data_IF_807740098129
#
_entry.id   IF_807740098129
#
_cell.length_a   1.000
_cell.length_b   1.000
_cell.length_c   1.000
_cell.angle_alpha   90.00
_cell.angle_beta   90.00
_cell.angle_gamma   90.00
#
_symmetry.space_group_name_H-M   'P 1'
#
loop_
_entity.id
_entity.type
_entity.pdbx_description
1 polymer ?
#
# COMPACT_ATOMS: atom_id res chain seq x y z
N UNK A 1 7.17 6.96 5.10
CA UNK A 1 8.73 6.76 4.96
C UNK A 1 9.46 7.57 5.87
N UNK A 2 9.75 6.68 7.35
CA UNK A 2 11.04 6.90 7.93
C UNK A 2 12.00 7.45 7.80
N UNK A 3 13.06 8.47 8.21
CA UNK A 3 14.30 8.84 8.24
C UNK A 3 15.15 7.93 7.71
N UNK A 4 14.75 6.83 8.46
CA UNK A 4 15.88 5.40 8.25
C UNK A 4 15.66 4.77 7.06
N UNK A 5 14.35 4.92 6.06
CA UNK A 5 14.31 4.40 4.98
C UNK A 5 14.77 4.90 4.04
N UNK A 6 14.64 6.54 4.04
CA UNK A 6 15.55 7.74 3.14
C UNK A 6 16.76 7.40 3.07
N UNK A 7 17.46 7.33 4.74
CA UNK A 7 19.11 6.47 4.30
C UNK A 7 19.11 4.99 3.98
N UNK A 8 18.48 4.12 4.40
CA UNK A 8 18.97 2.98 3.78
C UNK A 8 18.55 2.97 2.13
N UNK A 9 17.68 3.87 1.46
CA UNK A 9 17.77 4.10 -0.01
C UNK A 9 19.02 5.08 -0.43
N UNK A 10 19.33 6.01 0.19
CA UNK A 10 20.61 6.82 -0.51
C UNK A 10 21.68 6.00 0.57
N UNK A 11 21.93 4.34 1.20
CA UNK A 11 23.34 4.52 0.95
C UNK A 11 23.48 2.80 0.05
N UNK A 12 22.50 2.46 -0.42
CA UNK A 12 21.84 1.20 -1.48
C UNK A 12 22.50 2.09 -2.68
N UNK A 13 21.80 3.63 -3.19
CA UNK A 13 22.27 4.29 -4.27
C UNK A 13 24.11 4.80 -4.44
N UNK A 14 24.16 5.24 -3.33
CA UNK A 14 25.85 5.14 -3.42
C UNK A 14 26.93 3.73 -3.11
N UNK A 15 26.32 2.68 -3.02
CA UNK A 15 26.65 1.53 -3.29
C UNK A 15 26.69 0.97 -4.79
N UNK A 16 25.91 1.48 -5.35
CA UNK A 16 25.27 0.90 -6.37
C UNK A 16 26.01 1.90 -7.24
N UNK A 17 26.31 3.06 -7.33
CA UNK A 17 26.84 4.20 -7.71
C UNK A 17 25.68 5.33 -8.78
N UNK A 18 24.63 5.14 -7.88
CA UNK A 18 23.37 5.80 -9.08
C UNK A 18 22.89 7.09 -7.96
N UNK A 19 22.77 7.84 -8.63
CA UNK A 19 22.09 8.95 -7.83
C UNK A 19 21.01 8.51 -7.44
N UNK A 20 21.01 9.81 -5.85
CA UNK A 20 19.85 9.53 -5.36
C UNK A 20 19.03 11.18 -4.60
N UNK A 21 17.64 11.33 -5.06
CA UNK A 21 17.01 12.50 -4.96
C UNK A 21 15.83 11.98 -3.75
N UNK A 22 16.12 12.93 -3.06
CA UNK A 22 14.80 12.73 -2.10
C UNK A 22 13.86 14.48 -2.90
N UNK A 23 12.07 13.66 -3.08
CA UNK A 23 11.09 14.84 -2.74
C UNK A 23 10.27 14.50 -1.79
N UNK A 24 10.22 15.87 -1.20
CA UNK A 24 8.85 15.64 -0.06
C UNK A 24 7.78 16.12 -0.73
N UNK A 25 6.97 15.29 -0.87
CA UNK A 25 4.97 15.07 -1.13
C UNK A 25 4.66 15.21 0.21
N UNK A 26 5.22 15.44 1.02
CA UNK A 26 4.35 15.04 2.49
C UNK A 26 2.80 15.69 2.70
N UNK A 27 2.47 17.06 2.45
CA UNK A 27 1.24 17.70 1.97
C UNK A 27 0.55 16.75 0.93
N UNK A 28 1.12 16.66 -0.42
CA UNK A 28 0.20 15.86 -1.73
C UNK A 28 -0.04 14.69 -0.64
N UNK A 29 0.63 13.96 0.15
CA UNK A 29 0.48 12.48 1.01
C UNK A 29 -0.45 12.64 1.50
N UNK A 30 -0.47 13.83 2.95
CA UNK A 30 -1.62 13.80 3.40
C UNK A 30 -3.10 14.25 3.04
N UNK A 31 -2.85 15.18 1.85
CA UNK A 31 -4.10 15.53 1.44
C UNK A 31 -5.27 14.05 0.57
N UNK A 32 -4.26 13.59 -0.14
CA UNK A 32 -4.68 12.56 -1.16
C UNK A 32 -4.72 10.87 -0.41
N UNK A 33 -3.97 10.86 0.64
CA UNK A 33 -4.04 9.20 0.69
C UNK A 33 -4.35 9.54 2.55
N UNK A 34 -3.79 10.28 3.16
CA UNK A 34 -4.50 10.30 4.75
C UNK A 34 -5.62 10.42 4.87
N UNK A 35 -5.91 11.40 4.74
CA UNK A 35 -7.57 12.80 5.11
C UNK A 35 -8.68 11.75 4.59
N UNK A 36 -8.24 11.44 3.24
CA UNK A 36 -9.56 10.39 2.71
C UNK A 36 -9.72 9.04 3.54
N UNK A 37 -8.59 8.73 3.96
CA UNK A 37 -8.47 7.38 4.98
C UNK A 37 -9.23 7.56 6.35
N UNK A 38 -8.64 8.47 6.86
CA UNK A 38 -9.45 9.41 8.16
C UNK A 38 -11.36 9.11 8.06
N UNK A 39 -11.08 9.95 6.98
CA UNK A 39 -12.71 10.41 6.25
C UNK A 39 -13.62 9.03 5.99
N UNK A 40 -13.03 8.19 5.35
CA UNK A 40 -13.89 6.98 4.79
C UNK A 40 -14.18 6.12 6.59
N UNK A 41 -13.30 6.18 7.18
CA UNK A 41 -12.94 5.33 8.34
C UNK A 41 -14.74 6.28 9.67
N UNK A 42 -14.17 7.11 9.05
CA UNK A 42 -15.54 8.30 10.28
C UNK A 42 -16.93 7.72 9.26
N UNK A 43 -16.93 6.85 8.25
CA UNK A 43 -18.19 6.77 7.76
C UNK A 43 -18.43 5.28 8.04
N UNK A 44 -17.36 4.62 8.36
CA UNK A 44 -17.69 3.07 8.87
C UNK A 44 -16.86 2.23 7.57
N UNK A 45 -16.08 2.95 6.70
CA UNK A 45 -15.70 2.40 5.37
C UNK A 45 -14.77 1.65 5.60
N UNK A 46 -14.09 0.84 5.48
CA UNK A 46 -12.90 -0.01 4.81
C UNK A 46 -11.82 0.50 4.05
N UNK A 47 -11.23 1.30 3.53
CA UNK A 47 -10.41 1.95 2.45
C UNK A 47 -9.04 1.04 2.33
N UNK A 48 -8.82 0.53 1.06
CA UNK A 48 -7.41 0.38 1.11
C UNK A 48 -6.34 1.48 0.66
N UNK A 49 -5.78 2.09 1.83
CA UNK A 49 -4.73 3.58 1.26
C UNK A 49 -4.16 3.19 0.12
N UNK A 50 -3.02 1.72 -0.15
CA UNK A 50 -2.23 1.67 -0.73
C UNK A 50 -3.06 2.01 -2.27
N UNK A 51 -4.19 1.42 -2.48
CA UNK A 51 -4.41 2.01 -4.30
C UNK A 51 -4.41 3.78 -3.86
N UNK A 52 -5.01 4.37 -3.89
CA UNK A 52 -4.80 5.67 -3.55
C UNK A 52 -3.36 6.77 -3.88
N UNK A 53 -2.67 5.70 -2.94
CA UNK A 53 -0.80 6.21 -2.37
C UNK A 53 -0.52 5.48 -4.18
N UNK A 54 -0.80 4.54 -4.81
CA UNK A 54 -0.66 4.35 -6.10
C UNK A 54 -1.10 5.01 -7.07
N UNK A 55 -2.16 5.50 -7.38
CA UNK A 55 -2.77 6.23 -7.90
C UNK A 55 -2.43 7.76 -7.99
N UNK A 56 -2.17 8.45 -6.88
CA UNK A 56 -2.00 9.47 -6.76
C UNK A 56 -0.46 10.32 -6.56
N UNK A 57 0.40 8.81 -5.61
CA UNK A 57 1.48 9.71 -5.40
C UNK A 57 3.11 8.94 -6.35
N UNK A 58 2.72 7.40 -7.22
CA UNK A 58 3.54 6.69 -7.08
C UNK A 58 3.53 7.07 -8.42
N UNK A 59 2.08 6.57 -9.49
CA UNK A 59 2.10 6.54 -10.51
C UNK A 59 1.06 7.97 -11.20
N UNK A 60 0.79 9.26 -9.95
CA UNK A 60 0.64 10.74 -10.53
C UNK A 60 1.85 11.40 -9.81
N UNK A 61 2.44 11.74 -8.86
CA UNK A 61 2.76 12.97 -8.79
C UNK A 61 4.56 12.90 -8.88
N UNK A 62 4.83 11.23 -8.51
CA UNK A 62 6.55 10.90 -9.11
C UNK A 62 6.58 10.65 -10.75
N UNK A 63 5.50 10.16 -11.30
CA UNK A 63 5.35 9.84 -12.65
C UNK A 63 5.84 11.20 -13.59
N UNK A 64 4.95 12.07 -12.82
CA UNK A 64 4.59 14.02 -13.46
C UNK A 64 6.23 14.22 -13.09
N UNK A 65 7.10 13.94 -12.23
CA UNK A 65 8.52 14.61 -11.56
C UNK A 65 9.45 13.80 -12.44
N UNK A 66 9.46 12.72 -12.90
CA UNK A 66 9.96 12.07 -13.38
C UNK A 66 10.03 12.30 -15.03
N UNK A 67 9.23 12.53 -15.72
CA UNK A 67 8.68 13.58 -16.81
C UNK A 67 9.19 14.42 -17.16
N UNK A 68 8.95 15.30 -16.10
CA UNK A 68 10.05 16.89 -16.12
C UNK A 68 11.60 16.63 -15.88
N UNK A 69 11.69 15.44 -15.63
CA UNK A 69 13.51 15.33 -15.02
C UNK A 69 13.79 14.52 -16.08
N UNK A 70 12.84 13.97 -17.32
CA UNK A 70 13.45 13.60 -18.57
C UNK A 70 13.42 12.06 -18.62
N UNK A 71 13.28 11.05 -17.73
CA UNK A 71 13.36 10.12 -17.71
C UNK A 71 11.91 9.53 -17.97
N UNK A 72 12.27 8.47 -18.72
CA UNK A 72 11.21 7.86 -19.66
C UNK A 72 10.34 6.75 -18.96
N UNK A 73 11.22 6.24 -17.76
CA UNK A 73 9.93 5.30 -16.77
C UNK A 73 10.12 5.14 -15.72
N UNK A 74 9.36 4.63 -14.43
CA UNK A 74 9.43 4.74 -13.47
C UNK A 74 9.06 3.44 -13.07
N UNK A 75 10.30 2.70 -12.33
CA UNK A 75 10.44 1.29 -11.95
C UNK A 75 10.10 1.16 -10.36
N UNK A 76 9.17 0.36 -10.21
CA UNK A 76 9.00 0.05 -8.75
C UNK A 76 9.02 -1.25 -8.56
N UNK A 77 9.96 -1.58 -7.04
CA UNK A 77 9.28 -3.24 -6.45
C UNK A 77 8.06 -3.59 -6.19
N UNK A 78 6.75 -3.60 -7.25
CA UNK A 78 5.41 -4.18 -6.83
C UNK A 78 5.77 -5.74 -7.46
N UNK A 79 5.54 -6.74 -7.16
CA UNK A 79 5.32 -7.79 -7.85
C UNK A 79 4.07 -7.95 -8.92
N UNK A 80 4.58 -7.25 -9.99
CA UNK A 80 2.97 -7.70 -10.74
C UNK A 80 3.86 -7.39 -12.29
N UNK A 81 2.59 -7.56 -13.56
CA UNK A 81 3.69 -7.66 -14.88
C UNK A 81 3.02 -6.98 -15.39
N UNK A 82 3.78 -6.40 -16.88
CA UNK A 82 2.97 -5.24 -17.52
C UNK A 82 3.49 -5.92 -18.91
N UNK A 83 2.66 -6.56 -20.24
CA UNK A 83 3.03 -7.34 -21.18
C UNK A 83 1.61 -6.75 -22.27
N UNK A 84 2.38 -6.71 -23.63
CA UNK A 84 1.84 -6.39 -24.80
C UNK A 84 0.87 -7.44 -24.82
N UNK A 85 -0.93 -7.13 -25.70
CA UNK A 85 -1.51 -7.99 -25.85
C UNK A 85 -1.46 -7.94 -27.42
N UNK A 86 -0.93 -9.07 -28.38
CA UNK A 86 -0.79 -9.01 -29.35
C UNK A 86 -2.16 -8.72 -30.33
N UNK A 87 -3.18 -9.20 -29.60
CA UNK A 87 -4.57 -9.15 -30.34
C UNK A 87 -4.99 -7.64 -30.44
N UNK A 88 -4.85 -7.01 -29.30
CA UNK A 88 -5.55 -5.70 -29.22
C UNK A 88 -4.15 -4.52 -29.55
N UNK A 89 -2.92 -4.76 -29.14
CA UNK A 89 -2.22 -3.76 -29.03
C UNK A 89 -1.90 -3.03 -27.34
N UNK A 90 -2.47 -3.85 -26.91
CA UNK A 90 -2.90 -2.70 -25.54
C UNK A 90 -1.58 -3.51 -24.67
N UNK A 91 -1.22 -2.53 -23.22
CA UNK A 91 -0.37 -3.32 -22.40
C UNK A 91 -1.68 -3.23 -21.53
N UNK A 92 -1.34 -4.89 -20.85
CA UNK A 92 -1.98 -5.89 -19.83
C UNK A 92 -1.12 -5.67 -19.03
N UNK A 93 -1.91 -5.50 -17.49
CA UNK A 93 -1.52 -5.72 -15.93
C UNK A 93 -1.90 -6.85 -15.97
N UNK A 94 -0.69 -7.95 -15.53
CA UNK A 94 -1.08 -8.80 -14.88
C UNK A 94 -0.45 -9.40 -13.66
N UNK A 95 -0.81 -10.68 -13.20
CA UNK A 95 -0.76 -11.03 -11.63
C UNK A 95 1.14 -11.19 -11.71
N UNK A 96 1.62 -11.06 -10.70
CA UNK A 96 3.28 -10.95 -10.67
C UNK A 96 2.94 -12.70 -10.53
N UNK A 97 4.24 -13.49 -10.33
CA UNK A 97 4.83 -14.47 -10.82
C UNK A 97 5.14 -15.42 -9.43
N UNK A 98 5.41 -14.92 -8.30
CA UNK A 98 5.03 -15.30 -6.89
C UNK A 98 3.31 -14.50 -6.72
N UNK A 99 2.53 -15.99 -6.54
CA UNK A 99 1.05 -15.86 -6.28
C UNK A 99 0.74 -15.28 -4.80
N UNK A 100 1.72 -15.80 -4.15
CA UNK A 100 1.58 -15.58 -2.54
C UNK A 100 2.20 -14.11 -2.28
N UNK A 101 2.79 -13.09 -2.98
CA UNK A 101 3.09 -11.58 -2.93
C UNK A 101 2.66 -10.67 -4.46
N UNK A 102 1.43 -11.48 -5.10
CA UNK A 102 0.51 -10.67 -6.17
C UNK A 102 0.31 -9.11 -5.37
N UNK A 103 0.67 -8.49 -6.58
CA UNK A 103 0.30 -6.77 -6.11
C UNK A 103 -0.67 -6.50 -6.96
N UNK A 104 -0.93 -6.70 -8.13
CA UNK A 104 -1.60 -6.70 -9.29
C UNK A 104 -2.87 -5.91 -8.73
N UNK A 105 -3.59 -6.24 -7.69
CA UNK A 105 -4.58 -5.52 -7.20
C UNK A 105 -4.68 -4.28 -6.65
N UNK A 106 -3.60 -3.92 -6.21
CA UNK A 106 -3.42 -2.16 -5.83
C UNK A 106 -2.89 -1.28 -7.06
N UNK A 107 -2.88 -1.93 -8.10
CA UNK A 107 -2.31 -1.45 -9.49
C UNK A 107 -3.56 -1.54 -10.15
N UNK A 108 -4.73 -1.53 -10.29
CA UNK A 108 -5.84 -2.08 -11.18
C UNK A 108 -6.42 -0.80 -12.36
N UNK A 109 -6.21 0.55 -11.18
CA UNK A 109 -6.55 2.19 -11.47
C UNK A 109 -5.23 2.45 -12.72
N UNK A 110 -4.26 1.67 -12.79
CA UNK A 110 -3.33 2.48 -14.09
C UNK A 110 -4.00 1.77 -15.35
N UNK A 111 -4.01 3.01 -15.79
CA UNK A 111 -4.33 3.47 -17.40
C UNK A 111 -2.76 2.57 -18.75
N UNK A 112 -3.38 3.11 -19.65
CA UNK A 112 -2.16 3.18 -20.78
C UNK A 112 -1.44 3.23 -20.69
N UNK A 113 -1.35 5.02 -20.58
CA UNK A 113 -0.06 5.86 -20.28
C UNK A 113 0.76 5.29 -19.09
N UNK A 114 -0.01 5.13 -17.73
CA UNK A 114 1.49 4.95 -16.63
C UNK A 114 1.70 3.72 -17.18
N UNK A 115 0.78 2.51 -17.60
CA UNK A 115 1.22 1.00 -17.74
C UNK A 115 2.61 1.17 -18.76
N UNK A 116 2.46 1.96 -19.87
CA UNK A 116 3.57 2.70 -21.05
C UNK A 116 4.69 3.05 -20.26
N UNK A 117 4.30 3.64 -19.25
CA UNK A 117 6.04 4.10 -18.15
C UNK A 117 6.10 3.56 -17.11
N UNK A 118 5.69 2.47 -17.07
CA UNK A 118 6.03 1.91 -15.91
C UNK A 118 6.44 0.89 -15.95
N UNK A 119 7.71 0.36 -15.02
CA UNK A 119 8.26 -1.28 -14.98
C UNK A 119 8.38 -2.13 -13.36
N UNK A 120 8.03 -2.89 -13.54
CA UNK A 120 7.54 -3.63 -12.45
C UNK A 120 8.85 -4.96 -12.62
N UNK A 121 10.42 -5.07 -12.33
CA UNK A 121 11.59 -5.06 -12.58
C UNK A 121 11.59 -6.44 -12.02
N UNK A 122 11.07 -7.08 -10.49
CA UNK A 122 10.68 -8.24 -10.18
C UNK A 122 9.08 -8.95 -9.82
N UNK A 123 8.79 -8.46 -10.74
CA UNK A 123 7.25 -8.90 -11.37
C UNK A 123 7.31 -10.75 -11.80
N UNK A 124 8.33 -11.03 -12.50
CA UNK A 124 8.36 -12.09 -12.60
C UNK A 124 9.23 -13.33 -11.76
N UNK A 125 9.59 -12.76 -10.57
CA UNK A 125 10.69 -13.52 -9.56
C UNK A 125 9.72 -13.40 -8.44
N UNK A 126 10.32 -14.86 -7.79
CA UNK A 126 10.03 -15.15 -6.33
C UNK A 126 10.17 -14.09 -5.53
N UNK A 127 9.63 -13.95 -4.43
CA UNK A 127 10.51 -13.17 -3.36
C UNK A 127 11.81 -13.66 -2.29
N UNK A 128 11.55 -15.28 -2.55
CA UNK A 128 13.03 -15.55 -2.53
C UNK A 128 14.14 -15.29 -3.26
N UNK A 129 13.29 -15.32 -4.47
CA UNK A 129 14.99 -15.04 -5.57
C UNK A 129 15.23 -13.45 -5.60
N UNK A 130 14.08 -12.68 -5.64
CA UNK A 130 14.10 -11.24 -5.27
C UNK A 130 15.25 -10.92 -4.04
N UNK A 131 15.00 -11.92 -2.42
CA UNK A 131 16.33 -11.56 -1.71
C UNK A 131 17.42 -12.06 -2.13
N UNK A 132 17.44 -13.31 -2.97
CA UNK A 132 18.99 -13.99 -3.28
C UNK A 132 19.64 -12.65 -4.03
N UNK A 133 19.02 -12.13 -4.84
CA UNK A 133 19.71 -11.15 -6.01
C UNK A 133 20.44 -9.92 -4.79
N UNK A 134 19.42 -9.37 -3.85
CA UNK A 134 20.07 -8.47 -2.68
C UNK A 134 20.93 -8.85 -2.12
N UNK A 135 21.00 -10.28 -1.61
CA UNK A 135 22.35 -10.93 -0.59
C UNK A 135 23.62 -10.80 -1.80
N UNK A 136 23.53 -11.24 -3.00
CA UNK A 136 24.70 -11.49 -3.97
C UNK A 136 25.37 -9.98 -4.14
N UNK A 137 24.39 -8.69 -4.11
CA UNK A 137 25.00 -7.34 -4.16
C UNK A 137 25.38 -6.94 -2.76
N UNK A 138 25.11 -7.53 -2.00
CA UNK A 138 25.25 -7.12 -0.58
C UNK A 138 24.91 -6.23 -0.11
N UNK A 139 23.52 -6.12 -0.64
CA UNK A 139 22.66 -5.12 -0.45
C UNK A 139 22.09 -5.02 1.28
N UNK A 140 22.38 -4.23 1.95
CA UNK A 140 22.01 -4.10 3.71
C UNK A 140 20.60 -4.86 4.34
N UNK A 141 19.63 -4.48 3.18
CA UNK A 141 18.07 -4.29 3.20
C UNK A 141 17.96 -5.52 2.88
N UNK A 142 18.32 -6.94 2.13
CA UNK A 142 18.46 -7.48 2.00
C UNK A 142 17.63 -8.35 2.58
N UNK A 143 18.01 -8.66 4.03
CA UNK A 143 17.45 -8.97 5.15
C UNK A 143 16.51 -8.23 6.39
N UNK A 144 15.92 -6.72 5.70
CA UNK A 144 15.21 -6.35 6.62
C UNK A 144 13.74 -7.00 5.80
N UNK A 145 12.74 -6.95 7.45
CA UNK A 145 11.61 -7.49 7.68
C UNK A 145 10.63 -6.40 6.58
N UNK A 146 9.79 -7.38 5.79
CA UNK A 146 8.68 -6.60 4.83
C UNK A 146 7.58 -6.14 6.25
N UNK A 147 7.26 -4.59 5.70
CA UNK A 147 5.86 -3.90 6.30
C UNK A 147 4.72 -4.86 6.20
N UNK A 148 4.57 -5.04 7.34
CA UNK A 148 3.05 -5.89 7.58
C UNK A 148 2.01 -4.90 7.28
N UNK A 149 1.94 -3.63 7.66
CA UNK A 149 0.95 -2.63 7.52
C UNK A 149 1.26 -1.48 6.85
N UNK A 150 -0.11 -0.23 6.69
CA UNK A 150 -0.27 0.60 6.29
C UNK A 150 0.74 1.71 6.69
N UNK A 151 2.16 1.84 5.67
CA UNK A 151 3.51 2.73 5.47
C UNK A 151 3.34 3.64 6.93
N UNK A 152 2.31 4.18 6.79
CA UNK A 152 2.33 5.92 7.29
C UNK A 152 1.71 5.29 9.24
N UNK A 153 1.39 4.12 9.01
CA UNK A 153 0.58 3.79 10.34
C UNK A 153 1.91 3.12 11.28
N UNK A 154 2.34 3.90 11.80
CA UNK A 154 4.18 3.22 12.56
C UNK A 154 3.99 2.75 13.76
N UNK A 155 3.26 3.58 15.27
CA UNK A 155 3.23 3.46 16.45
C UNK A 155 1.94 3.08 16.64
N UNK A 156 1.76 2.25 17.62
CA UNK A 156 0.51 1.70 18.22
C UNK A 156 -0.65 1.43 17.36
N UNK A 157 -0.40 1.16 16.03
CA UNK A 157 -1.68 0.53 14.94
C UNK A 157 -2.76 1.26 15.05
N UNK A 158 -3.17 0.59 13.76
CA UNK A 158 -4.56 1.43 12.56
C UNK A 158 -5.58 2.09 13.85
N UNK A 159 -5.89 1.08 14.96
CA UNK A 159 -6.55 1.93 16.28
C UNK A 159 -6.08 3.33 16.76
N UNK A 160 -4.84 2.69 17.35
CA UNK A 160 -4.17 4.21 17.97
C UNK A 160 -4.37 5.11 17.28
N UNK A 161 -3.32 4.92 15.97
CA UNK A 161 -4.12 6.55 14.38
C UNK A 161 -4.98 6.84 14.36
N UNK A 162 -6.21 6.22 14.67
CA UNK A 162 -7.27 6.43 13.91
C UNK A 162 -8.15 7.12 15.36
N UNK A 163 -8.34 6.65 16.59
CA UNK A 163 -8.65 7.47 17.77
C UNK A 163 -7.62 9.02 18.46
N UNK A 164 -6.84 9.28 17.69
CA UNK A 164 -6.19 10.58 17.86
C UNK A 164 -6.98 11.14 16.59
N UNK A 165 -7.61 11.05 15.06
CA UNK A 165 -7.95 11.57 14.38
C UNK A 165 -9.81 11.35 13.80
N UNK A 166 -10.24 10.53 14.70
CA UNK A 166 -11.73 10.10 14.53
C UNK A 166 -12.45 10.13 15.53
N UNK A 167 -13.72 10.49 15.86
CA UNK A 167 -14.35 10.93 17.16
C UNK A 167 -14.85 9.60 17.20
N UNK A 168 -14.35 8.80 18.62
CA UNK A 168 -14.65 7.79 18.75
C UNK A 168 -15.82 7.42 19.95
N UNK A 169 -17.15 6.97 18.98
CA UNK A 169 -18.51 6.60 19.40
C UNK A 169 -18.91 5.84 20.01
N UNK A 170 -19.00 5.68 21.12
CA UNK A 170 -19.57 4.42 21.54
C UNK A 170 -21.05 3.90 20.92
N UNK A 171 -21.27 2.85 20.72
CA UNK A 171 -22.73 2.92 20.30
C UNK A 171 -22.76 1.07 20.27
N UNK A 172 -24.33 0.80 20.10
CA UNK A 172 -24.41 -0.98 19.88
C UNK A 172 -24.36 -1.81 19.12
N UNK A 173 -23.79 -2.95 19.22
CA UNK A 173 -23.69 -4.00 17.85
C UNK A 173 -25.07 -4.51 18.06
N UNK A 174 -25.34 -4.34 16.38
CA UNK A 174 -26.55 -4.90 16.44
C UNK A 174 -26.65 -6.22 15.40
N UNK A 175 -27.52 -7.67 15.77
CA UNK A 175 -27.32 -8.13 14.74
C UNK A 175 -28.00 -8.28 13.39
N UNK A 176 -28.56 -9.25 12.49
CA UNK A 176 -29.37 -9.18 11.47
C UNK A 176 -30.80 -8.74 11.72
N UNK A 177 -30.89 -9.20 13.09
CA UNK A 177 -32.69 -8.70 13.36
C UNK A 177 -32.37 -7.31 13.99
N UNK A 178 -31.18 -6.84 14.31
CA UNK A 178 -31.11 -5.33 15.03
C UNK A 178 -31.30 -5.40 16.18
N UNK A 179 -31.31 -6.77 16.92
CA UNK A 179 -31.07 -6.76 18.31
C UNK A 179 -29.81 -6.04 18.65
N UNK A 180 -29.53 -6.02 19.63
CA UNK A 180 -28.11 -5.26 20.37
C UNK A 180 -27.72 -6.27 21.04
N UNK A 181 -26.54 -7.17 20.34
CA UNK A 181 -25.90 -8.24 20.49
C UNK A 181 -24.65 -7.97 21.96
N UNK A 182 -24.38 -6.07 21.79
CA UNK A 182 -23.52 -6.22 22.76
C UNK A 182 -22.95 -4.59 22.53
N UNK A 183 -21.71 -3.85 22.63
CA UNK A 183 -21.45 -2.50 22.39
C UNK A 183 -19.79 -2.27 21.87
N UNK A 184 -19.88 -1.39 21.12
CA UNK A 184 -18.29 -0.58 20.38
C UNK A 184 -18.11 0.55 20.58
N UNK A 185 -16.91 1.03 20.69
CA UNK A 185 -15.60 1.80 21.17
C UNK A 185 -16.40 3.06 20.19
N UNK A 186 -16.48 2.60 18.96
CA UNK A 186 -16.28 3.75 18.27
C UNK A 186 -16.36 2.55 16.60
N UNK A 187 -17.30 2.89 15.72
CA UNK A 187 -17.12 2.43 14.57
C UNK A 187 -15.88 2.50 13.55
N UNK A 188 -14.95 3.59 14.02
CA UNK A 188 -13.61 3.41 13.13
C UNK A 188 -12.71 2.54 13.73
N UNK A 189 -12.97 1.72 14.98
CA UNK A 189 -11.75 0.65 15.48
C UNK A 189 -12.52 -0.86 14.94
N UNK A 190 -13.18 -0.52 13.81
CA UNK A 190 -13.35 -1.98 13.07
C UNK A 190 -13.25 -1.51 11.43
N UNK A 191 -13.12 -3.09 11.53
CA UNK A 191 -12.82 -3.62 9.68
C UNK A 191 -14.02 -4.52 9.21
N UNK A 192 -14.71 -3.99 8.02
CA UNK A 192 -15.94 -4.64 7.59
C UNK A 192 -15.44 -6.26 7.07
N UNK A 193 -16.00 -6.77 8.05
CA UNK A 193 -15.80 -8.49 7.89
C UNK A 193 -14.81 -8.70 9.25
N UNK A 194 -14.42 -8.30 9.62
CA UNK A 194 -13.93 -8.17 11.11
C UNK A 194 -14.97 -10.00 11.92
N UNK A 195 -13.75 -10.84 12.14
CA UNK A 195 -14.84 -11.68 12.98
C UNK A 195 -13.63 -11.87 14.35
N UNK A 196 -12.92 -11.09 14.85
CA UNK A 196 -12.54 -11.15 16.58
C UNK A 196 -11.84 -9.68 16.81
N UNK A 197 -12.26 -9.79 17.98
CA UNK A 197 -12.58 -8.12 18.56
C UNK A 197 -13.77 -8.26 18.92
N UNK A 198 -15.09 -8.07 18.43
CA UNK A 198 -16.17 -7.45 18.09
C UNK A 198 -16.80 -7.51 20.02
N UNK A 199 -16.23 -8.23 20.97
CA UNK A 199 -16.91 -8.42 22.21
C UNK A 199 -18.54 -9.09 22.38
N UNK A 200 -18.67 -9.37 21.04
CA UNK A 200 -19.96 -10.02 21.12
C UNK A 200 -19.67 -11.12 21.63
N UNK A 201 -21.03 -11.67 22.62
CA UNK A 201 -21.15 -13.46 23.39
C UNK A 201 -21.28 -13.95 22.08
N UNK A 202 -20.73 -15.11 21.39
CA UNK A 202 -20.48 -15.78 20.42
C UNK A 202 -21.77 -16.65 20.26
N UNK A 203 -23.08 -16.18 20.09
CA UNK A 203 -24.20 -17.42 19.71
C UNK A 203 -23.50 -18.56 18.71
N UNK A 204 -23.90 -19.58 19.12
CA UNK A 204 -23.48 -20.87 18.34
C UNK A 204 -22.92 -20.55 16.92
N UNK A 205 -21.68 -21.32 16.63
CA UNK A 205 -21.45 -21.80 15.48
C UNK A 205 -22.54 -22.08 14.22
N UNK A 206 -22.85 -21.31 13.40
CA UNK A 206 -23.43 -21.48 12.25
C UNK A 206 -22.28 -21.61 11.30
#
# INVERSE_FOLDING_TARGET
CSVSDVEDARRVAAQLHIPHYVFNFADEFAESVVDPYVEAYTRGHTPNPCVECNRSMKFGRLLERAEVMGFDSVATGHHARVRHDGATGRLRLLRGADRAKDQSYVLYMLGQRELERTMFPVGEMTKAEVRMHAKRLDLRTAEKPESMDVCFITRGGRNSFLSERVPMSEGPVLDENGTAVGRHVGVAAFTVGQRRGLRVAAGERR
#
